data_IF_514368785463
#
_entry.id   IF_514368785463
#
_cell.length_a   1.000
_cell.length_b   1.000
_cell.length_c   1.000
_cell.angle_alpha   90.00
_cell.angle_beta   90.00
_cell.angle_gamma   90.00
#
_symmetry.space_group_name_H-M   'P 1'
#
loop_
_entity.id
_entity.type
_entity.pdbx_description
1 polymer ?
#
# COMPACT_ATOMS: atom_id res chain seq x y z
N UNK A 1 55.50 29.19 3.67
CA UNK A 1 54.48 29.15 5.06
C UNK A 1 53.45 27.58 4.82
N UNK A 2 54.39 26.93 5.61
CA UNK A 2 53.18 25.73 5.80
C UNK A 2 51.70 26.15 6.05
N UNK A 3 50.69 25.59 5.83
CA UNK A 3 49.44 25.47 6.24
C UNK A 3 49.03 23.84 6.65
N UNK A 4 48.61 23.84 7.96
CA UNK A 4 48.51 22.12 8.45
C UNK A 4 47.20 21.90 8.19
N UNK A 5 47.51 20.75 7.99
CA UNK A 5 45.73 20.42 7.85
C UNK A 5 45.38 19.67 9.11
N UNK A 6 44.28 20.24 8.97
CA UNK A 6 43.28 19.66 10.51
C UNK A 6 42.66 18.90 10.18
N UNK A 7 42.78 17.90 10.93
CA UNK A 7 41.28 16.11 10.80
C UNK A 7 40.75 16.87 11.88
N UNK A 8 39.25 16.14 11.35
CA UNK A 8 37.70 15.96 12.50
C UNK A 8 38.22 14.79 12.96
N UNK A 9 37.82 15.19 14.76
CA UNK A 9 37.72 14.35 15.47
C UNK A 9 36.24 13.33 15.56
N UNK A 10 36.60 12.44 15.62
CA UNK A 10 35.38 11.53 15.87
C UNK A 10 34.92 11.40 17.28
N UNK A 11 33.42 11.57 17.35
CA UNK A 11 32.70 11.86 18.83
C UNK A 11 32.42 10.34 19.40
N UNK A 12 33.36 9.52 19.83
CA UNK A 12 32.74 7.93 20.47
C UNK A 12 31.46 8.14 21.33
N UNK A 13 30.43 7.70 21.08
CA UNK A 13 29.12 7.55 21.95
C UNK A 13 29.45 6.12 23.05
N UNK A 14 29.47 6.00 24.00
CA UNK A 14 29.23 5.34 24.60
C UNK A 14 27.73 4.07 24.59
N UNK A 15 27.96 2.68 24.53
CA UNK A 15 27.19 1.96 24.66
C UNK A 15 25.70 2.13 25.93
N UNK A 16 24.79 1.83 25.28
CA UNK A 16 23.53 1.68 26.08
C UNK A 16 23.70 0.26 25.98
N UNK A 17 23.23 -0.14 27.58
CA UNK A 17 23.40 -1.61 27.93
C UNK A 17 21.36 -1.05 27.94
N UNK A 18 20.65 -1.72 27.34
CA UNK A 18 19.41 -2.19 27.48
C UNK A 18 19.48 -3.14 28.58
N UNK A 19 18.61 -2.36 29.71
CA UNK A 19 17.78 -3.54 30.92
C UNK A 19 16.97 -4.46 30.31
N UNK A 20 16.65 -5.52 30.20
CA UNK A 20 15.50 -6.39 30.19
C UNK A 20 15.15 -6.46 31.13
N UNK A 21 13.45 -6.65 31.20
CA UNK A 21 13.25 -6.67 32.48
C UNK A 21 12.46 -7.78 32.81
N UNK A 22 12.84 -8.98 33.66
CA UNK A 22 12.81 -10.53 34.32
C UNK A 22 11.08 -9.88 34.58
N UNK A 23 10.50 -11.30 33.51
CA UNK A 23 9.36 -11.44 33.54
C UNK A 23 8.72 -12.23 35.28
N UNK A 24 7.80 -11.27 36.09
CA UNK A 24 7.11 -11.24 37.60
C UNK A 24 5.78 -12.31 37.39
N UNK A 25 5.60 -12.94 38.26
CA UNK A 25 4.55 -13.89 38.08
C UNK A 25 3.26 -13.25 39.20
N UNK A 26 2.03 -12.75 38.50
CA UNK A 26 0.90 -12.58 39.41
C UNK A 26 0.03 -13.12 39.68
N UNK A 27 -0.91 -13.17 40.95
CA UNK A 27 -1.58 -13.72 41.44
C UNK A 27 -3.31 -13.42 40.70
N UNK A 28 -3.84 -13.51 39.88
CA UNK A 28 -4.83 -14.10 39.72
C UNK A 28 -5.63 -14.00 38.56
N UNK A 29 -7.07 -14.92 38.16
CA UNK A 29 -7.43 -15.33 36.88
C UNK A 29 -7.79 -14.16 35.84
N UNK A 30 -8.46 -13.47 36.68
CA UNK A 30 -8.96 -12.16 35.49
C UNK A 30 -7.43 -11.30 34.90
N UNK A 31 -6.65 -11.04 35.76
CA UNK A 31 -5.48 -10.26 35.31
C UNK A 31 -4.29 -11.09 34.47
N UNK A 32 -4.86 -12.20 33.71
CA UNK A 32 -4.34 -12.93 32.93
C UNK A 32 -4.85 -12.56 31.59
N UNK A 33 -6.11 -12.24 31.50
CA UNK A 33 -6.63 -12.05 29.73
C UNK A 33 -6.28 -10.28 28.92
N UNK A 34 -6.29 -9.88 29.73
CA UNK A 34 -5.84 -8.44 29.63
C UNK A 34 -4.41 -8.65 29.71
N UNK A 35 -3.91 -8.55 30.31
CA UNK A 35 -2.09 -9.07 29.86
C UNK A 35 -1.67 -9.55 29.27
N UNK A 36 -2.03 -10.30 28.78
CA UNK A 36 -1.79 -11.42 27.60
C UNK A 36 -1.98 -10.89 25.98
N UNK A 37 -3.52 -10.42 26.06
CA UNK A 37 -3.30 -9.69 24.97
C UNK A 37 -2.09 -8.52 24.20
N UNK A 38 -1.80 -7.74 25.17
CA UNK A 38 -0.67 -7.10 25.09
C UNK A 38 0.58 -7.89 25.03
N UNK A 39 1.07 -8.96 25.87
CA UNK A 39 2.51 -9.48 25.66
C UNK A 39 2.36 -10.24 24.17
N UNK A 40 1.33 -10.84 24.01
CA UNK A 40 1.40 -11.49 22.53
C UNK A 40 2.34 -10.42 21.60
N UNK A 41 1.72 -9.12 21.19
CA UNK A 41 2.38 -8.11 20.96
C UNK A 41 3.93 -7.38 21.55
N UNK A 42 4.65 -8.44 22.39
CA UNK A 42 5.97 -7.62 22.54
C UNK A 42 6.85 -8.98 22.59
N UNK A 43 6.12 -10.01 22.97
CA UNK A 43 7.23 -11.03 22.95
C UNK A 43 7.07 -11.74 21.42
N UNK A 44 8.67 -12.54 21.12
CA UNK A 44 8.75 -13.05 19.99
C UNK A 44 8.38 -14.14 20.31
N UNK A 45 7.09 -14.61 20.09
CA UNK A 45 6.18 -16.17 20.27
C UNK A 45 6.13 -16.68 19.03
N UNK A 46 6.64 -17.96 18.99
CA UNK A 46 6.78 -18.85 17.77
C UNK A 46 5.17 -19.11 17.29
N UNK A 47 4.95 -18.40 16.45
CA UNK A 47 3.45 -18.84 15.80
C UNK A 47 2.94 -19.81 15.10
N UNK A 48 3.96 -20.96 15.56
CA UNK A 48 3.46 -22.40 15.20
C UNK A 48 2.73 -23.32 16.10
N UNK A 49 2.57 -22.27 17.71
CA UNK A 49 1.75 -22.60 18.84
C UNK A 49 0.11 -23.22 17.97
N UNK A 50 -0.36 -24.34 18.38
CA UNK A 50 -1.96 -24.25 18.02
C UNK A 50 -2.81 -23.61 19.31
N UNK A 51 -2.44 -23.05 20.26
CA UNK A 51 -2.33 -22.38 21.54
C UNK A 51 -2.54 -21.00 21.09
N UNK A 52 -1.70 -20.37 20.21
CA UNK A 52 -2.22 -19.08 19.74
C UNK A 52 -3.03 -19.18 19.00
N UNK A 53 -3.89 -19.91 18.45
CA UNK A 53 -5.65 -19.51 17.65
C UNK A 53 -6.08 -19.85 18.37
N UNK A 54 -6.34 -20.21 19.74
CA UNK A 54 -7.28 -20.04 20.50
C UNK A 54 -7.49 -18.93 21.12
N UNK A 55 -5.89 -18.61 21.22
CA UNK A 55 -6.00 -17.17 22.43
C UNK A 55 -6.38 -15.70 21.52
N UNK A 56 -6.55 -15.82 20.47
CA UNK A 56 -6.95 -15.01 19.31
C UNK A 56 -8.30 -15.13 18.83
N UNK A 57 -9.02 -15.73 19.53
CA UNK A 57 -10.11 -16.31 19.00
C UNK A 57 -11.00 -15.18 20.73
N UNK A 58 -10.05 -15.55 21.61
CA UNK A 58 -10.49 -15.19 22.66
C UNK A 58 -10.27 -13.52 22.41
N UNK A 59 -8.97 -12.64 22.26
CA UNK A 59 -9.50 -11.30 22.29
C UNK A 59 -10.23 -10.98 20.97
N UNK A 60 -10.80 -11.23 20.04
CA UNK A 60 -11.77 -11.35 19.06
C UNK A 60 -13.15 -10.76 19.66
N UNK A 61 -13.73 -11.12 20.69
CA UNK A 61 -15.15 -10.05 21.73
C UNK A 61 -14.65 -9.02 21.73
N UNK A 62 -13.86 -8.03 22.28
CA UNK A 62 -13.52 -6.35 22.46
C UNK A 62 -13.33 -6.30 20.76
N UNK A 63 -14.71 -5.93 19.86
CA UNK A 63 -14.99 -4.93 18.92
C UNK A 63 -14.13 -3.91 18.58
N UNK A 64 -13.19 -3.24 19.17
CA UNK A 64 -12.10 -2.44 18.22
C UNK A 64 -10.79 -3.32 17.35
N UNK A 65 -10.12 -4.05 18.32
CA UNK A 65 -8.84 -4.84 17.53
C UNK A 65 -8.86 -6.23 17.02
N UNK A 66 -10.64 -6.43 16.43
CA UNK A 66 -10.45 -7.05 15.60
C UNK A 66 -10.39 -7.20 14.20
N UNK A 67 -10.04 -6.12 13.89
CA UNK A 67 -10.35 -5.28 12.31
C UNK A 67 -8.53 -5.17 11.89
N UNK A 68 -7.98 -4.82 13.22
CA UNK A 68 -6.57 -5.03 12.86
C UNK A 68 -5.85 -6.22 13.14
N UNK A 69 -6.28 -7.08 14.48
CA UNK A 69 -5.58 -8.41 14.27
C UNK A 69 -6.00 -9.59 12.78
N UNK A 70 -7.60 -9.39 12.00
CA UNK A 70 -7.75 -9.82 10.84
C UNK A 70 -7.09 -9.21 9.70
N UNK A 71 -6.70 -7.94 9.77
CA UNK A 71 -6.04 -7.31 8.98
C UNK A 71 -4.56 -7.92 9.25
N UNK A 72 -3.57 -7.59 10.42
CA UNK A 72 -2.72 -9.21 10.56
C UNK A 72 -2.37 -10.45 9.98
N UNK A 73 -3.76 -10.96 10.30
CA UNK A 73 -3.69 -12.66 10.78
C UNK A 73 -4.04 -12.85 8.39
N UNK A 74 -4.44 -11.45 7.87
CA UNK A 74 -4.61 -11.75 6.32
C UNK A 74 -3.01 -11.26 5.98
N UNK A 75 -2.80 -10.31 6.42
CA UNK A 75 -1.54 -9.90 5.66
C UNK A 75 -0.10 -10.88 6.42
N UNK A 76 -0.48 -11.66 7.37
CA UNK A 76 0.41 -13.16 7.83
C UNK A 76 -0.03 -14.60 6.68
N UNK A 77 -1.04 -14.56 6.28
CA UNK A 77 -1.18 -15.54 5.58
C UNK A 77 -0.67 -14.94 3.96
N UNK A 78 -0.89 -14.29 3.49
CA UNK A 78 -0.02 -13.63 2.19
C UNK A 78 1.42 -13.30 2.46
N UNK A 79 1.61 -13.41 3.59
CA UNK A 79 3.29 -13.45 3.52
C UNK A 79 4.17 -15.17 3.98
N UNK A 80 3.38 -15.97 4.45
CA UNK A 80 3.84 -17.32 4.16
C UNK A 80 2.97 -18.52 3.46
N UNK A 81 2.20 -18.08 2.99
CA UNK A 81 1.80 -18.90 2.11
C UNK A 81 0.94 -20.27 2.67
N UNK A 82 0.61 -20.38 3.99
CA UNK A 82 0.02 -21.63 4.28
C UNK A 82 -1.60 -20.88 4.70
N UNK A 83 -2.29 -21.81 3.79
CA UNK A 83 -3.69 -21.81 3.97
C UNK A 83 -4.10 -22.43 5.41
N UNK A 84 -5.20 -21.86 6.34
CA UNK A 84 -5.72 -22.33 7.30
C UNK A 84 -6.22 -23.76 6.61
N UNK A 85 -5.99 -25.11 6.67
CA UNK A 85 -7.22 -25.75 6.61
C UNK A 85 -8.41 -26.04 7.12
N UNK A 86 -9.40 -25.23 6.97
CA UNK A 86 -11.05 -24.95 7.04
C UNK A 86 -11.33 -26.01 5.98
N UNK A 87 -11.77 -27.49 7.09
CA UNK A 87 -12.45 -28.76 6.58
C UNK A 87 -13.95 -28.35 5.45
N UNK A 88 -13.59 -28.78 4.26
CA UNK A 88 -14.68 -28.61 3.86
C UNK A 88 -15.26 -29.96 3.70
N UNK A 89 -16.83 -29.62 4.27
CA UNK A 89 -17.98 -30.27 4.19
C UNK A 89 -19.09 -29.79 4.19
N UNK A 90 -19.52 -29.38 2.58
CA UNK A 90 -21.01 -29.12 2.21
C UNK A 90 -21.17 -29.15 0.90
N UNK A 91 -21.49 -30.53 0.48
CA UNK A 91 -22.45 -30.51 -0.62
C UNK A 91 -22.90 -29.38 -1.78
N UNK A 92 -22.41 -30.03 -3.18
CA UNK A 92 -23.76 -30.16 -4.24
C UNK A 92 -25.36 -29.83 -4.12
N UNK A 93 -25.34 -28.22 -4.53
CA UNK A 93 -26.30 -28.27 -5.19
C UNK A 93 -27.06 -26.69 -5.07
N UNK A 94 -26.95 -25.85 -6.34
CA UNK A 94 -28.35 -25.22 -7.06
C UNK A 94 -27.60 -24.30 -8.38
N UNK A 95 -28.97 -24.49 -8.90
CA UNK A 95 -28.97 -23.75 -10.49
C UNK A 95 -29.62 -22.18 -9.66
N UNK A 96 -29.10 -21.59 -8.66
CA UNK A 96 -29.80 -20.35 -8.62
C UNK A 96 -29.03 -19.30 -9.09
N UNK A 97 -29.63 -18.55 -10.19
CA UNK A 97 -29.37 -17.30 -10.41
C UNK A 97 -28.58 -16.20 -9.08
N UNK A 98 -27.35 -16.64 -8.57
CA UNK A 98 -26.86 -15.53 -7.33
C UNK A 98 -27.16 -14.13 -8.05
N UNK A 99 -27.91 -13.45 -7.07
CA UNK A 99 -27.90 -12.07 -7.20
C UNK A 99 -26.38 -11.78 -6.87
N UNK A 100 -25.73 -11.26 -6.98
CA UNK A 100 -24.45 -10.72 -6.55
C UNK A 100 -24.30 -10.09 -5.14
N UNK A 101 -23.45 -10.84 -4.11
CA UNK A 101 -23.60 -10.61 -2.64
C UNK A 101 -23.22 -9.74 -2.44
N UNK A 102 -23.99 -8.77 -2.31
CA UNK A 102 -24.13 -7.01 -1.66
C UNK A 102 -22.59 -7.83 -0.21
N UNK A 103 -21.18 -7.09 -0.83
CA UNK A 103 -20.00 -6.51 -0.02
C UNK A 103 -20.81 -5.65 1.00
N UNK A 104 -20.91 -6.47 2.27
CA UNK A 104 -21.81 -5.92 3.23
C UNK A 104 -21.35 -4.42 3.83
N UNK A 105 -21.83 -3.62 3.20
CA UNK A 105 -21.46 -2.03 3.14
C UNK A 105 -21.74 -1.39 4.50
N UNK A 106 -21.91 -2.36 5.13
CA UNK A 106 -21.75 -1.59 6.95
C UNK A 106 -20.71 -2.00 7.88
N UNK A 107 -19.85 -3.22 7.52
CA UNK A 107 -18.54 -3.24 8.22
C UNK A 107 -17.22 -2.81 7.46
N UNK A 108 -17.49 -2.04 6.53
CA UNK A 108 -16.87 -0.50 6.04
C UNK A 108 -16.76 0.89 6.70
N UNK A 109 -17.83 1.01 6.50
CA UNK A 109 -17.76 2.50 7.54
C UNK A 109 -17.02 2.39 8.82
N UNK A 110 -18.00 0.92 9.75
CA UNK A 110 -17.08 0.83 10.75
C UNK A 110 -15.54 1.05 11.41
N UNK A 111 -15.08 0.37 10.60
CA UNK A 111 -13.76 0.25 10.53
C UNK A 111 -12.68 1.37 9.62
N UNK A 112 -13.45 2.00 8.69
CA UNK A 112 -13.03 2.92 7.98
C UNK A 112 -14.03 4.47 7.50
N UNK A 113 -14.53 4.93 8.35
CA UNK A 113 -15.31 5.68 8.48
C UNK A 113 -15.00 6.99 7.13
N UNK A 114 -14.26 7.49 7.01
CA UNK A 114 -13.53 8.54 5.89
C UNK A 114 -13.70 7.68 4.70
N UNK A 115 -13.95 6.51 4.86
CA UNK A 115 -14.24 5.70 3.22
C UNK A 115 -15.62 6.23 2.77
N UNK A 116 -16.44 6.54 3.85
CA UNK A 116 -18.17 6.75 3.73
C UNK A 116 -18.34 7.70 3.41
N UNK A 117 -18.00 8.69 3.48
CA UNK A 117 -17.65 10.61 3.60
C UNK A 117 -17.05 10.57 1.78
N UNK A 118 -17.43 11.48 1.65
CA UNK A 118 -16.78 12.30 0.01
C UNK A 118 -15.10 12.47 -0.08
N UNK A 119 -14.71 12.06 -0.69
CA UNK A 119 -14.68 11.67 -2.08
C UNK A 119 -15.59 10.38 -2.20
N UNK A 120 -15.23 9.60 -1.73
CA UNK A 120 -15.01 8.43 -1.73
C UNK A 120 -16.46 7.16 -1.62
N UNK A 121 -17.63 7.72 -0.71
CA UNK A 121 -18.65 7.31 -0.69
C UNK A 121 -18.68 5.98 -0.42
N UNK A 122 -17.94 4.85 -0.56
CA UNK A 122 -17.81 3.82 -0.98
C UNK A 122 -18.98 2.37 -0.08
N UNK A 123 -19.96 2.90 0.80
CA UNK A 123 -21.03 2.49 1.06
C UNK A 123 -21.99 2.72 0.44
N UNK A 124 -21.87 3.61 -0.76
CA UNK A 124 -22.77 3.42 -1.79
C UNK A 124 -22.82 2.60 -3.38
N UNK A 125 -20.81 2.10 -3.18
CA UNK A 125 -20.75 1.20 -4.34
C UNK A 125 -21.64 0.38 -4.86
N UNK A 126 -21.97 0.14 -5.62
CA UNK A 126 -22.92 -1.22 -6.06
C UNK A 126 -21.85 -2.00 -7.33
N UNK A 127 -22.61 -3.18 -7.03
CA UNK A 127 -21.81 -4.41 -8.60
C UNK A 127 -21.88 -3.58 -9.80
N UNK A 128 -23.09 -3.16 -10.26
CA UNK A 128 -23.19 -2.63 -11.67
C UNK A 128 -22.17 -1.46 -11.76
N UNK A 129 -21.91 -0.70 -10.94
CA UNK A 129 -20.73 0.74 -11.28
C UNK A 129 -19.19 0.15 -11.20
N UNK A 130 -19.14 -0.63 -10.39
CA UNK A 130 -17.93 -1.83 -10.88
C UNK A 130 -17.47 -2.79 -12.01
N UNK A 131 -18.96 -3.13 -12.24
CA UNK A 131 -18.89 -4.08 -13.84
C UNK A 131 -18.55 -2.71 -14.66
N UNK A 132 -19.34 -1.62 -14.73
CA UNK A 132 -19.35 -0.54 -15.64
C UNK A 132 -17.50 0.09 -15.80
N UNK A 133 -17.27 0.56 -14.34
CA UNK A 133 -15.28 0.48 -14.46
C UNK A 133 -14.87 -0.54 -15.07
N UNK A 134 -15.00 -1.86 -15.03
CA UNK A 134 -14.72 -2.79 -15.85
C UNK A 134 -14.93 -3.04 -17.35
N UNK A 135 -15.97 -2.38 -18.00
CA UNK A 135 -16.29 -2.31 -19.31
C UNK A 135 -15.30 -0.77 -19.59
N UNK A 136 -16.10 -0.07 -19.50
CA UNK A 136 -15.38 1.31 -19.39
C UNK A 136 -14.09 2.02 -19.04
N UNK A 137 -13.42 1.83 -17.98
CA UNK A 137 -12.27 2.19 -16.71
C UNK A 137 -12.79 3.26 -16.16
N UNK A 138 -11.94 2.81 -15.15
CA UNK A 138 -12.21 3.59 -13.95
C UNK A 138 -12.58 5.09 -14.12
N UNK A 139 -12.08 5.77 -14.53
CA UNK A 139 -12.03 7.36 -14.79
C UNK A 139 -12.80 7.11 -16.21
N UNK A 140 -13.77 6.59 -16.39
CA UNK A 140 -14.60 6.72 -18.10
C UNK A 140 -15.46 8.30 -18.03
N UNK A 141 -15.54 8.51 -17.02
CA UNK A 141 -16.50 9.90 -16.71
C UNK A 141 -15.04 11.29 -17.61
N UNK A 142 -14.26 10.86 -17.84
CA UNK A 142 -12.98 12.11 -17.88
C UNK A 142 -12.63 12.78 -16.78
N UNK A 143 -12.66 12.29 -15.72
CA UNK A 143 -12.03 12.45 -14.35
C UNK A 143 -11.56 11.58 -13.57
N UNK A 144 -10.54 11.86 -12.81
CA UNK A 144 -10.09 10.72 -11.90
C UNK A 144 -11.34 9.88 -10.51
N UNK A 145 -11.41 9.02 -10.45
CA UNK A 145 -12.49 8.68 -9.92
C UNK A 145 -12.02 7.70 -8.41
N UNK A 146 -11.76 8.89 -7.54
CA UNK A 146 -11.37 8.24 -6.00
C UNK A 146 -12.28 7.29 -5.69
N UNK A 147 -13.80 7.09 -5.90
CA UNK A 147 -14.70 5.59 -5.55
C UNK A 147 -13.51 4.39 -6.29
N UNK A 148 -12.79 4.27 -7.00
CA UNK A 148 -11.83 3.58 -7.59
C UNK A 148 -11.11 2.91 -5.80
N UNK A 149 -11.11 3.36 -5.14
CA UNK A 149 -10.24 3.24 -3.70
C UNK A 149 -10.77 2.06 -2.90
N UNK A 150 -11.72 2.19 -3.59
CA UNK A 150 -13.00 1.12 -2.29
C UNK A 150 -12.46 -0.31 -2.84
N UNK A 151 -12.54 -0.73 -3.72
CA UNK A 151 -11.67 -1.95 -4.27
C UNK A 151 -10.56 -1.94 -3.31
N UNK A 152 -9.85 -1.12 -3.26
CA UNK A 152 -7.98 -1.64 -2.18
C UNK A 152 -8.15 -0.75 -0.71
N UNK A 153 -9.21 -1.01 0.09
CA UNK A 153 -9.07 -0.59 1.25
C UNK A 153 -8.21 -0.48 2.86
N UNK A 154 -6.83 -1.02 2.18
CA UNK A 154 -5.59 -1.10 2.41
C UNK A 154 -4.71 0.09 2.40
N UNK A 155 -5.00 0.46 1.06
CA UNK A 155 -4.42 1.92 0.71
C UNK A 155 -4.79 3.34 1.53
N UNK A 156 -5.75 2.99 2.03
CA UNK A 156 -7.00 4.43 2.28
C UNK A 156 -6.40 5.32 3.10
N UNK A 157 -6.05 5.04 4.53
CA UNK A 157 -4.95 6.22 5.52
C UNK A 157 -4.22 7.19 4.38
N UNK A 158 -3.41 6.35 3.74
CA UNK A 158 -2.41 6.92 2.44
C UNK A 158 -3.93 8.24 1.63
N UNK A 159 -5.09 7.43 0.69
CA UNK A 159 -5.30 8.17 0.07
C UNK A 159 -6.39 9.46 0.75
N UNK A 160 -6.63 8.62 1.95
CA UNK A 160 -7.86 10.06 2.56
C UNK A 160 -6.64 11.22 2.73
N UNK A 161 -5.11 11.12 3.15
CA UNK A 161 -4.50 12.48 3.06
C UNK A 161 -4.30 12.70 1.78
N UNK A 162 -4.18 12.14 0.68
CA UNK A 162 -3.37 12.33 -0.70
C UNK A 162 -5.12 13.65 -1.32
N UNK A 163 -6.31 12.83 -0.73
CA UNK A 163 -7.38 13.80 -1.56
C UNK A 163 -8.11 14.81 -0.69
N UNK A 164 -7.16 15.23 0.74
CA UNK A 164 -7.18 16.44 1.80
C UNK A 164 -6.53 17.04 1.11
N UNK A 165 -5.71 16.70 0.28
CA UNK A 165 -4.78 18.01 -0.07
C UNK A 165 -2.98 18.00 0.86
N UNK A 166 -3.28 16.84 2.01
CA UNK A 166 -1.83 16.43 2.69
C UNK A 166 -1.09 15.68 1.56
N UNK A 167 -0.63 16.20 0.36
CA UNK A 167 0.02 15.09 -0.30
C UNK A 167 1.66 14.68 -0.13
N UNK A 168 2.41 15.62 0.82
CA UNK A 168 3.60 15.34 1.26
C UNK A 168 3.46 13.93 2.77
N UNK A 169 2.27 14.42 3.44
CA UNK A 169 2.06 13.69 4.55
C UNK A 169 2.02 11.88 3.95
N UNK A 170 0.85 12.38 2.86
CA UNK A 170 0.23 10.70 2.37
C UNK A 170 1.64 10.08 1.87
N UNK A 171 2.54 10.77 1.16
CA UNK A 171 3.71 10.40 0.59
C UNK A 171 4.69 9.79 1.53
N UNK A 172 4.73 10.58 2.81
CA UNK A 172 6.06 9.95 4.21
C UNK A 172 4.80 8.56 4.68
N UNK A 173 3.73 9.04 4.98
CA UNK A 173 3.22 7.66 5.54
C UNK A 173 3.03 6.53 4.78
N UNK A 174 3.06 6.25 3.22
CA UNK A 174 3.37 5.35 2.19
C UNK A 174 4.45 4.77 2.63
N UNK A 175 5.46 6.15 2.67
CA UNK A 175 7.04 5.20 2.31
C UNK A 175 7.23 4.26 3.51
N UNK A 176 6.90 5.18 5.02
CA UNK A 176 7.01 4.28 6.34
C UNK A 176 5.98 3.20 6.49
N UNK A 177 5.14 2.61 5.79
CA UNK A 177 4.33 1.49 6.06
C UNK A 177 5.21 0.66 4.98
N UNK A 178 5.87 1.30 3.67
CA UNK A 178 6.26 0.34 3.12
C UNK A 178 7.68 -0.15 3.61
N UNK A 179 8.37 0.85 4.60
CA UNK A 179 9.68 0.37 5.03
C UNK A 179 9.50 -0.93 6.31
N UNK A 180 8.08 -0.26 6.65
CA UNK A 180 7.51 -1.35 7.73
C UNK A 180 7.51 -3.03 7.23
N UNK A 181 7.40 -2.86 5.79
CA UNK A 181 6.90 -4.36 5.28
C UNK A 181 5.29 -4.34 5.24
N UNK A 182 4.86 -3.68 5.27
CA UNK A 182 2.86 -3.79 5.14
C UNK A 182 2.91 -4.44 3.64
N UNK A 183 3.54 -3.97 2.57
CA UNK A 183 3.13 -4.15 1.75
C UNK A 183 4.07 -5.46 1.43
N UNK A 184 4.91 -5.75 1.79
CA UNK A 184 5.52 -6.93 1.62
C UNK A 184 6.98 -6.78 1.41
N UNK A 185 8.02 -7.81 1.37
CA UNK A 185 9.79 -7.67 1.45
C UNK A 185 9.61 -6.90 -0.02
N UNK A 186 9.03 -6.86 -1.22
CA UNK A 186 9.86 -6.32 -2.68
C UNK A 186 9.33 -5.09 -2.95
N UNK A 187 8.02 -4.66 -2.16
CA UNK A 187 7.60 -3.11 -2.31
C UNK A 187 8.65 -2.08 -2.49
N UNK A 188 9.41 -2.10 -1.57
CA UNK A 188 10.67 -0.83 -1.58
C UNK A 188 11.22 -1.21 -2.93
N UNK A 189 11.79 -2.06 -3.38
CA UNK A 189 12.80 -2.22 -4.02
C UNK A 189 11.77 -1.28 -5.56
N UNK A 190 10.41 -2.13 -5.78
CA UNK A 190 9.78 -1.78 -6.53
C UNK A 190 9.30 -0.07 -6.84
N UNK A 191 8.57 0.43 -5.44
CA UNK A 191 8.43 1.97 -5.76
C UNK A 191 10.10 2.39 -5.92
N UNK A 192 11.57 1.99 -5.12
CA UNK A 192 12.27 2.58 -5.49
C UNK A 192 12.46 2.82 -7.58
N UNK A 193 12.39 1.92 -7.81
CA UNK A 193 12.65 1.69 -9.20
C UNK A 193 11.46 2.40 -10.20
N UNK A 194 10.02 2.06 -9.75
CA UNK A 194 9.38 3.18 -10.24
C UNK A 194 9.32 4.73 -10.39
N UNK A 195 10.01 4.90 -9.30
CA UNK A 195 10.20 6.61 -8.62
C UNK A 195 11.08 7.13 -9.86
N UNK A 196 12.34 6.09 -10.22
CA UNK A 196 13.47 6.72 -11.42
C UNK A 196 12.73 6.26 -12.76
N UNK A 197 12.31 5.29 -13.02
CA UNK A 197 11.71 4.87 -14.56
C UNK A 197 10.77 5.65 -15.22
N UNK A 198 10.36 6.57 -13.83
CA UNK A 198 8.96 7.31 -14.43
C UNK A 198 9.07 8.49 -14.07
N UNK A 199 10.37 9.04 -13.88
CA UNK A 199 11.20 10.26 -13.78
C UNK A 199 10.74 11.48 -12.88
N UNK A 200 9.90 10.52 -11.83
CA UNK A 200 8.98 11.36 -10.38
C UNK A 200 10.25 12.04 -10.06
N UNK A 201 11.79 11.65 -9.64
CA UNK A 201 12.73 12.10 -9.26
C UNK A 201 13.06 14.12 -9.46
N UNK A 202 12.84 14.22 -11.16
CA UNK A 202 13.15 15.27 -11.27
C UNK A 202 11.69 16.12 -11.64
N UNK A 203 10.51 15.71 -11.46
CA UNK A 203 9.19 16.07 -11.85
C UNK A 203 8.85 17.54 -11.04
N UNK A 204 9.51 18.96 -11.32
CA UNK A 204 9.26 19.68 -10.59
C UNK A 204 7.70 20.35 -11.05
N UNK A 205 6.96 19.99 -11.81
CA UNK A 205 5.84 20.58 -12.11
C UNK A 205 4.70 19.73 -10.71
N UNK A 206 4.89 18.74 -10.02
CA UNK A 206 4.29 18.80 -8.66
C UNK A 206 4.96 19.36 -7.44
N UNK A 207 3.94 19.73 -6.57
CA UNK A 207 4.51 20.67 -5.51
C UNK A 207 2.87 20.57 -4.54
N UNK A 208 3.39 20.88 -3.24
CA UNK A 208 2.43 20.63 -2.33
C UNK A 208 1.09 20.98 -2.61
N UNK A 209 0.81 22.25 -3.53
CA UNK A 209 0.19 23.04 -3.79
C UNK A 209 -1.04 22.49 -5.10
N UNK A 210 0.10 21.25 -5.63
CA UNK A 210 -1.09 20.69 -6.85
C UNK A 210 -2.34 19.74 -6.35
N UNK A 211 -3.53 20.51 -6.95
CA UNK A 211 -4.71 20.35 -7.17
C UNK A 211 -4.54 18.35 -7.66
N UNK A 212 -5.63 18.04 -7.89
CA UNK A 212 -6.09 16.81 -8.30
C UNK A 212 -6.86 17.18 -10.11
N UNK A 213 -6.88 18.82 -10.06
CA UNK A 213 -7.29 18.97 -11.39
C UNK A 213 -6.04 18.98 -12.14
N UNK A 214 -4.90 19.77 -11.61
CA UNK A 214 -3.96 19.74 -12.01
C UNK A 214 -3.09 18.49 -12.42
N UNK A 215 -3.26 17.65 -11.28
CA UNK A 215 -2.58 15.68 -11.42
C UNK A 215 -3.26 15.39 -13.07
N UNK A 216 -4.61 15.34 -13.33
CA UNK A 216 -5.28 15.11 -14.71
C UNK A 216 -4.89 15.76 -15.71
N UNK A 217 -4.63 17.27 -15.91
CA UNK A 217 -3.57 17.69 -16.80
C UNK A 217 -1.93 17.15 -17.08
N UNK A 218 -1.40 17.07 -16.13
CA UNK A 218 -0.21 16.17 -15.98
C UNK A 218 -0.36 14.66 -16.73
N UNK A 219 -1.38 14.19 -16.26
CA UNK A 219 -2.21 12.97 -17.19
C UNK A 219 -2.24 12.88 -18.42
N UNK A 220 -3.44 14.20 -18.89
CA UNK A 220 -3.48 14.12 -20.37
C UNK A 220 -1.96 14.54 -21.46
N UNK A 221 -1.21 15.27 -20.71
CA UNK A 221 0.01 16.00 -21.34
C UNK A 221 1.03 14.45 -21.23
N UNK A 222 0.75 13.65 -20.40
CA UNK A 222 2.09 12.35 -20.47
C UNK A 222 1.51 10.97 -20.99
N UNK A 223 0.30 10.68 -21.02
CA UNK A 223 -0.29 10.13 -21.33
C UNK A 223 -1.47 9.51 -22.74
N UNK A 224 -2.02 11.33 -22.93
CA UNK A 224 -3.57 11.28 -23.49
C UNK A 224 -4.22 11.20 -22.66
N UNK A 225 -5.91 11.38 -23.03
CA UNK A 225 -6.75 11.46 -21.90
C UNK A 225 -7.45 10.13 -21.99
N UNK A 226 -7.44 9.64 -23.29
CA UNK A 226 -8.24 8.52 -23.25
C UNK A 226 -7.49 7.21 -22.74
N UNK A 227 -5.91 7.23 -22.44
CA UNK A 227 -5.53 6.17 -22.14
C UNK A 227 -5.23 5.96 -20.45
N UNK A 228 -5.37 7.09 -20.11
CA UNK A 228 -5.39 6.89 -18.33
C UNK A 228 -7.11 6.77 -17.88
N UNK A 229 -7.82 7.53 -18.57
CA UNK A 229 -9.50 7.42 -18.35
C UNK A 229 -9.89 5.85 -18.53
N UNK A 230 -9.77 5.39 -19.40
CA UNK A 230 -9.71 3.92 -20.00
C UNK A 230 -9.23 2.78 -19.00
N UNK A 231 -8.34 3.46 -17.72
CA UNK A 231 -7.52 2.11 -17.24
C UNK A 231 -8.37 1.25 -16.50
N UNK A 232 -8.40 -0.14 -16.32
CA UNK A 232 -9.14 -1.15 -15.47
C UNK A 232 -10.35 -1.89 -16.65
N UNK A 233 -10.38 -1.63 -17.82
CA UNK A 233 -11.66 -1.78 -18.56
C UNK A 233 -10.80 -3.20 -19.45
N UNK A 234 -11.67 -4.23 -19.39
CA UNK A 234 -11.59 -5.39 -19.94
C UNK A 234 -10.70 -5.74 -21.60
N UNK A 235 -11.21 -4.59 -21.66
CA UNK A 235 -10.67 -4.57 -23.02
C UNK A 235 -8.68 -3.43 -23.10
N UNK A 236 -8.69 -2.96 -22.50
CA UNK A 236 -7.77 -2.36 -22.33
C UNK A 236 -6.42 -3.15 -22.89
N UNK A 237 -5.75 -2.36 -23.78
CA UNK A 237 -4.33 -2.85 -24.51
C UNK A 237 -3.06 -3.70 -23.64
N UNK A 238 -2.69 -4.81 -24.26
CA UNK A 238 -1.90 -5.38 -23.45
C UNK A 238 -0.68 -4.37 -22.80
N UNK A 239 -0.21 -3.25 -23.55
CA UNK A 239 0.86 -2.56 -22.55
C UNK A 239 0.10 -1.97 -21.44
N UNK A 240 -1.21 -2.10 -21.34
CA UNK A 240 -1.59 -1.22 -20.05
C UNK A 240 -2.08 -1.91 -19.17
N UNK A 241 -2.00 -3.24 -19.70
CA UNK A 241 -2.11 -4.04 -18.20
C UNK A 241 -1.18 -5.18 -18.10
N UNK A 242 -0.30 -5.40 -18.88
CA UNK A 242 0.93 -6.52 -18.46
C UNK A 242 2.00 -5.78 -17.48
N UNK A 243 2.25 -6.65 -16.55
CA UNK A 243 2.81 -5.79 -15.46
C UNK A 243 2.50 -5.84 -14.19
N UNK A 244 0.77 -5.91 -14.64
CA UNK A 244 -0.03 -5.87 -12.86
C UNK A 244 0.16 -7.20 -12.20
N UNK A 245 0.42 -8.83 -12.49
CA UNK A 245 0.91 -9.48 -11.93
C UNK A 245 2.30 -9.67 -11.98
N UNK A 246 2.73 -9.46 -11.10
CA UNK A 246 4.30 -9.57 -10.39
C UNK A 246 4.88 -11.00 -11.49
N UNK A 247 4.20 -11.46 -12.21
CA UNK A 247 4.79 -12.44 -13.04
C UNK A 247 5.91 -12.63 -13.93
N UNK A 248 5.79 -11.41 -14.46
CA UNK A 248 6.85 -10.68 -15.14
C UNK A 248 8.14 -10.03 -14.70
N UNK A 249 8.33 -10.18 -13.67
CA UNK A 249 9.65 -10.20 -12.90
C UNK A 249 10.39 -10.96 -12.47
N UNK A 250 11.63 -11.05 -13.28
CA UNK A 250 12.19 -12.44 -13.21
C UNK A 250 12.81 -12.72 -11.13
N UNK A 251 12.75 -13.97 -11.93
CA UNK A 251 13.49 -14.77 -10.48
C UNK A 251 14.91 -13.75 -9.90
N UNK A 252 13.99 -12.83 -9.06
CA UNK A 252 15.29 -12.10 -8.38
C UNK A 252 15.05 -11.03 -7.68
N UNK A 253 13.65 -11.20 -7.36
CA UNK A 253 12.67 -9.90 -6.77
C UNK A 253 13.48 -8.85 -5.76
N UNK A 254 14.62 -8.81 -5.50
CA UNK A 254 15.52 -7.69 -4.95
C UNK A 254 15.37 -6.60 -6.05
N UNK A 255 15.33 -6.78 -6.97
CA UNK A 255 15.79 -5.60 -8.22
C UNK A 255 14.64 -4.83 -8.89
N UNK A 256 13.78 -4.79 -8.57
CA UNK A 256 12.95 -3.37 -8.58
C UNK A 256 12.12 -3.86 -10.02
N UNK A 257 11.42 -3.36 -10.60
CA UNK A 257 10.82 -2.85 -11.94
C UNK A 257 12.35 -2.61 -12.89
N UNK A 258 12.43 -2.92 -14.13
CA UNK A 258 13.34 -3.15 -14.79
C UNK A 258 13.24 -2.03 -16.15
N UNK A 259 12.18 -1.55 -16.64
CA UNK A 259 11.77 -0.73 -17.44
C UNK A 259 10.88 0.19 -17.42
N UNK A 260 9.86 1.06 -18.26
CA UNK A 260 8.73 1.69 -18.16
C UNK A 260 7.66 0.93 -18.64
N UNK A 261 7.66 -0.04 -19.21
CA UNK A 261 6.27 -1.31 -19.70
C UNK A 261 5.96 -1.75 -18.60
N UNK A 262 6.86 -1.98 -17.06
CA UNK A 262 6.34 -2.55 -15.87
C UNK A 262 5.60 -1.79 -15.34
N UNK A 263 6.13 -0.37 -15.30
CA UNK A 263 5.69 0.64 -14.62
C UNK A 263 4.15 1.51 -14.90
N UNK A 264 4.16 1.13 -16.09
CA UNK A 264 2.87 2.27 -16.77
C UNK A 264 1.43 1.86 -16.48
N UNK A 265 1.34 0.40 -16.50
CA UNK A 265 -0.17 0.12 -16.25
C UNK A 265 -0.34 1.29 -14.13
N UNK A 266 0.67 1.12 -13.95
CA UNK A 266 0.42 1.45 -12.30
C UNK A 266 0.57 3.35 -12.46
N UNK A 267 0.99 3.75 -13.30
CA UNK A 267 0.71 5.52 -13.75
C UNK A 267 -0.38 5.56 -14.14
N UNK A 268 -1.06 4.60 -15.22
CA UNK A 268 -2.29 4.68 -15.75
C UNK A 268 -3.40 4.67 -14.21
N UNK A 269 -3.03 3.82 -13.34
CA UNK A 269 -3.59 3.34 -12.47
C UNK A 269 -4.03 4.72 -11.56
N UNK A 270 -2.94 5.19 -11.41
CA UNK A 270 -2.56 6.75 -10.44
C UNK A 270 -3.05 7.70 -10.99
N UNK A 271 -3.35 7.98 -12.42
CA UNK A 271 -3.68 9.02 -12.88
C UNK A 271 -5.36 8.82 -12.85
N UNK A 272 -6.41 7.56 -13.32
CA UNK A 272 -7.39 7.02 -13.25
C UNK A 272 -7.99 7.24 -11.71
N UNK A 273 -7.32 7.02 -10.63
CA UNK A 273 -8.04 6.75 -9.19
C UNK A 273 -6.74 8.29 -8.43
N UNK A 274 -7.02 8.88 -9.39
CA UNK A 274 -6.46 10.36 -8.90
C UNK A 274 -5.14 10.77 -7.50
N UNK A 275 -4.26 9.57 -7.84
CA UNK A 275 -3.05 9.91 -6.56
C UNK A 275 -1.95 10.13 -7.26
N UNK A 276 -1.46 10.39 -8.94
CA UNK A 276 -0.32 10.32 -9.49
C UNK A 276 0.40 11.48 -8.78
N UNK A 277 0.04 12.64 -8.51
CA UNK A 277 0.73 13.72 -7.86
C UNK A 277 0.89 13.73 -6.37
N UNK A 278 0.85 12.50 -5.85
CA UNK A 278 0.88 11.81 -4.08
C UNK A 278 1.89 11.02 -5.01
N UNK A 279 2.12 10.08 -5.94
CA UNK A 279 2.96 9.45 -5.92
C UNK A 279 4.17 10.03 -6.25
N UNK A 280 4.13 11.46 -7.25
CA UNK A 280 5.55 11.89 -7.39
C UNK A 280 5.84 12.79 -5.95
N UNK A 281 4.94 13.13 -5.29
CA UNK A 281 6.14 13.86 -3.87
C UNK A 281 6.16 12.54 -3.15
N UNK A 282 5.61 11.64 -3.12
CA UNK A 282 5.95 10.02 -2.38
C UNK A 282 7.47 9.91 -2.56
N UNK A 283 7.56 9.70 -4.12
CA UNK A 283 9.22 9.43 -4.39
C UNK A 283 10.27 11.17 -4.61
N UNK A 284 9.82 11.45 -4.82
CA UNK A 284 10.74 13.03 -4.51
C UNK A 284 10.96 13.36 -2.92
N UNK A 285 10.42 13.39 -2.04
CA UNK A 285 10.57 13.29 -0.92
C UNK A 285 11.28 12.22 0.03
N UNK A 286 11.17 10.81 -0.19
CA UNK A 286 11.66 9.68 -0.15
C UNK A 286 12.22 8.80 -0.97
N UNK A 287 12.54 8.46 -1.71
CA UNK A 287 13.11 7.74 -2.93
C UNK A 287 14.36 8.43 -3.02
N UNK A 288 14.28 9.32 -4.03
CA UNK A 288 14.56 9.79 -4.75
C UNK A 288 16.30 11.21 -3.86
N UNK A 289 15.88 11.04 -2.56
CA UNK A 289 17.43 11.13 -1.72
C UNK A 289 17.65 10.47 -0.87
N UNK A 290 17.20 9.19 -1.00
CA UNK A 290 17.83 7.80 -0.27
C UNK A 290 19.12 7.58 -1.07
N UNK A 291 20.21 7.62 -0.57
CA UNK A 291 21.69 6.90 -1.61
C UNK A 291 21.60 6.21 -2.16
N UNK A 292 20.79 4.78 -0.90
CA UNK A 292 20.82 3.60 -1.75
C UNK A 292 19.99 3.07 -2.92
N UNK A 293 18.80 4.02 -3.49
CA UNK A 293 18.50 4.00 -4.41
C UNK A 293 19.01 5.17 -5.60
N UNK A 294 19.13 5.98 -4.87
CA UNK A 294 19.90 6.64 -6.07
C UNK A 294 21.48 6.33 -7.09
N UNK A 295 22.08 5.27 -5.83
CA UNK A 295 22.91 4.54 -6.58
C UNK A 295 22.58 3.40 -7.17
N UNK A 296 21.27 2.82 -6.57
CA UNK A 296 21.00 1.71 -7.89
C UNK A 296 20.13 1.97 -8.68
N UNK A 297 19.52 2.83 -8.90
CA UNK A 297 18.27 3.30 -9.76
C UNK A 297 18.28 4.94 -10.47
N UNK A 298 19.46 5.39 -10.24
CA UNK A 298 19.39 6.42 -10.94
C UNK A 298 19.86 6.55 -12.38
N UNK A 299 20.58 5.51 -12.81
CA UNK A 299 20.99 5.50 -13.89
C UNK A 299 19.40 5.73 -14.97
N UNK A 300 18.31 5.12 -14.18
CA UNK A 300 17.57 5.36 -15.25
C UNK A 300 16.81 7.05 -15.77
N UNK A 301 17.15 7.65 -14.72
CA UNK A 301 16.58 8.90 -15.09
C UNK A 301 17.20 9.05 -16.76
N UNK A 302 18.86 9.06 -16.38
CA UNK A 302 19.39 9.55 -17.96
C UNK A 302 19.49 8.50 -19.24
N UNK A 303 19.10 7.54 -18.73
CA UNK A 303 18.58 6.46 -20.20
C UNK A 303 17.12 6.59 -20.32
N UNK A 304 16.31 7.15 -19.52
CA UNK A 304 14.76 7.52 -20.35
C UNK A 304 14.70 8.92 -20.95
N UNK A 305 16.13 9.77 -20.22
CA UNK A 305 16.37 11.43 -20.95
C UNK A 305 15.04 12.45 -20.20
N UNK A 306 15.23 12.21 -18.79
CA UNK A 306 14.40 12.78 -17.66
C UNK A 306 15.29 13.79 -17.51
#
# INVERSE_FOLDING_TARGET
SRQAAVQPHAAAFPPFHLLVPSCGMFPSRAARLSASCLLVSVCRADLMDPRVGAHLDACAEDGGSVALVQQRARMHVNKYGTPLRFAASASHSANASASPLPVPPLLFCTAFSHLCEEPFSCQTLTQQEVDTWAEKGNAFAGEPNLRAWCLNPWFMPLMTRCAAGDISGAGKLQYDLTVAGLYGPTTMEMDGSYCFLEGHCVNEAVSNDTTLEDSAKMCDDRFGHEAWTQFGRSSAPPADTTGFGFDDIPDGRRNGFMNRTQTRPFLLAACAMGNFHCDVLYCRENYCKNPYYVEKYGHFLEENGW
#
